data_IF_104561057174
#
_entry.id   IF_104561057174
#
_cell.length_a   1.000
_cell.length_b   1.000
_cell.length_c   1.000
_cell.angle_alpha   90.00
_cell.angle_beta   90.00
_cell.angle_gamma   90.00
#
_symmetry.space_group_name_H-M   'P 1'
#
loop_
_entity.id
_entity.type
_entity.pdbx_description
1 polymer ?
#
# COMPACT_ATOMS: atom_id res chain seq x y z
N UNK A 1 -6.46 0.72 -22.64
CA UNK A 1 -4.75 0.71 -22.01
C UNK A 1 -4.33 -0.52 -22.08
N UNK A 2 -4.07 -0.96 -22.80
CA UNK A 2 -2.94 -2.28 -22.47
C UNK A 2 -2.25 -2.17 -21.39
N UNK A 3 -2.79 -3.35 -20.44
CA UNK A 3 -2.30 -3.47 -18.90
C UNK A 3 -3.02 -4.71 -18.13
N UNK A 4 -2.51 -5.88 -18.14
CA UNK A 4 -3.00 -6.71 -17.35
C UNK A 4 -3.12 -6.66 -16.25
N UNK A 5 -4.72 -7.16 -15.75
CA UNK A 5 -5.17 -7.67 -14.02
C UNK A 5 -4.11 -6.95 -13.01
N UNK A 6 -3.57 -8.42 -13.41
CA UNK A 6 -2.29 -8.71 -12.12
C UNK A 6 -1.33 -7.41 -12.15
N UNK A 7 -1.07 -6.53 -13.29
CA UNK A 7 -0.04 -5.50 -13.08
C UNK A 7 -1.06 -4.63 -12.46
N UNK A 8 -1.91 -4.40 -12.60
CA UNK A 8 -2.79 -3.38 -11.50
C UNK A 8 -2.76 -3.24 -10.35
N UNK A 9 -3.10 -5.05 -9.79
CA UNK A 9 -2.72 -5.67 -8.43
C UNK A 9 -1.67 -5.27 -7.53
N UNK A 10 -0.32 -5.50 -8.65
CA UNK A 10 1.22 -5.40 -8.19
C UNK A 10 1.03 -3.82 -7.58
N UNK A 11 1.08 -2.61 -8.51
CA UNK A 11 1.07 -1.59 -8.95
C UNK A 11 0.37 -0.94 -7.29
N UNK A 12 -1.38 -1.72 -7.18
CA UNK A 12 -2.08 -1.04 -5.96
C UNK A 12 -1.36 -1.40 -4.77
N UNK A 13 -0.60 -2.89 -4.69
CA UNK A 13 0.03 -3.29 -3.38
C UNK A 13 1.25 -2.68 -3.26
N UNK A 14 1.97 -1.98 -4.04
CA UNK A 14 3.34 -1.14 -4.30
C UNK A 14 2.84 0.11 -3.49
N UNK A 15 1.37 1.05 -3.84
CA UNK A 15 1.38 2.02 -3.10
C UNK A 15 0.13 1.99 -1.91
N UNK A 16 0.48 0.49 -1.10
CA UNK A 16 -0.05 0.24 0.34
C UNK A 16 -1.48 0.07 0.41
N UNK A 17 -1.94 -0.55 -0.83
CA UNK A 17 -3.53 -0.62 -0.79
C UNK A 17 -3.27 -2.54 -0.59
N UNK A 18 -4.68 -2.71 0.09
CA UNK A 18 -4.63 -4.48 0.60
C UNK A 18 -5.66 -5.15 -0.09
N UNK A 19 -5.70 -6.00 -0.68
CA UNK A 19 -6.57 -6.84 -0.78
C UNK A 19 -7.53 -7.28 -0.19
N UNK A 20 -8.87 -7.07 -0.07
CA UNK A 20 -9.51 -7.67 1.05
C UNK A 20 -11.17 -7.54 -0.43
N UNK A 21 -11.36 -8.75 -0.33
CA UNK A 21 -12.73 -9.20 -1.36
C UNK A 21 -14.05 -9.35 -0.28
N UNK A 22 -13.97 -9.03 1.07
CA UNK A 22 -14.85 -9.55 1.85
C UNK A 22 -15.16 -8.47 2.73
N UNK A 23 -14.33 -7.24 3.17
CA UNK A 23 -14.80 -6.43 3.53
C UNK A 23 -13.97 -5.03 2.92
N UNK A 24 -14.57 -4.29 2.29
CA UNK A 24 -14.93 -3.27 1.09
C UNK A 24 -14.44 -1.98 2.28
N UNK A 25 -13.55 -1.62 2.51
CA UNK A 25 -12.95 -0.33 3.26
C UNK A 25 -12.08 0.78 2.48
N UNK A 26 -11.79 1.82 2.65
CA UNK A 26 -10.81 2.63 2.68
C UNK A 26 -9.29 1.98 2.37
N UNK A 27 -8.45 2.03 1.71
CA UNK A 27 -6.95 1.53 0.80
C UNK A 27 -7.21 0.28 0.60
N UNK A 28 -8.66 -0.54 0.39
CA UNK A 28 -8.75 -1.72 -0.15
C UNK A 28 -8.90 -2.17 -1.83
N UNK A 29 -8.71 -2.89 -2.02
CA UNK A 29 -9.38 -2.93 -3.34
C UNK A 29 -9.80 -4.64 -3.45
N UNK A 30 -10.92 -5.09 -4.33
CA UNK A 30 -11.38 -6.58 -4.14
C UNK A 30 -11.66 -7.14 -6.18
N UNK A 31 -11.87 -8.00 -6.29
CA UNK A 31 -11.89 -8.81 -7.45
C UNK A 31 -12.71 -9.68 -7.34
N UNK A 32 -13.30 -9.28 -8.60
CA UNK A 32 -14.95 -10.25 -9.27
C UNK A 32 -14.93 -10.40 -10.48
N UNK A 33 -14.30 -11.70 -10.78
CA UNK A 33 -13.89 -11.86 -12.33
C UNK A 33 -12.77 -10.91 -13.24
N UNK A 34 -13.57 -10.58 -13.54
CA UNK A 34 -12.85 -9.12 -15.08
C UNK A 34 -12.72 -7.89 -14.43
N UNK A 35 -13.46 -7.66 -13.07
CA UNK A 35 -13.69 -6.58 -12.36
C UNK A 35 -12.82 -6.08 -11.25
N UNK A 36 -11.99 -5.48 -11.27
CA UNK A 36 -11.44 -4.63 -10.11
C UNK A 36 -11.96 -3.50 -9.68
N UNK A 37 -12.68 -3.67 -8.22
CA UNK A 37 -12.98 -2.27 -7.28
C UNK A 37 -12.16 -2.00 -6.42
N UNK A 38 -11.67 -0.86 -6.38
CA UNK A 38 -10.53 -0.31 -5.62
C UNK A 38 -11.30 1.17 -4.72
N UNK A 39 -11.07 1.11 -3.26
CA UNK A 39 -11.58 2.12 -2.67
C UNK A 39 -10.30 3.00 -2.51
N UNK A 40 -10.73 4.60 -3.42
CA UNK A 40 -9.52 5.06 -2.77
C UNK A 40 -9.11 5.97 -1.13
N UNK A 41 -8.14 5.85 -0.75
CA UNK A 41 -7.72 6.66 1.07
C UNK A 41 -8.85 7.69 0.75
N UNK A 42 -8.36 8.37 -0.62
CA UNK A 42 -8.95 10.06 -0.17
C UNK A 42 -10.15 10.44 -0.17
N UNK A 43 -11.46 9.07 -0.84
CA UNK A 43 -12.67 9.47 -0.91
C UNK A 43 -13.40 8.94 0.29
N UNK A 44 -14.51 9.10 0.23
CA UNK A 44 -15.45 8.37 1.64
C UNK A 44 -16.56 7.87 1.28
N UNK A 45 -17.21 8.43 -0.12
CA UNK A 45 -18.53 7.41 -0.39
C UNK A 45 -18.10 6.51 -2.10
N UNK A 46 -17.03 6.69 -2.55
CA UNK A 46 -17.02 6.40 -3.55
C UNK A 46 -15.71 5.43 -4.02
N UNK A 47 -16.39 4.51 -4.53
CA UNK A 47 -15.04 3.44 -5.29
C UNK A 47 -15.07 3.71 -6.98
N UNK A 48 -13.56 2.70 -7.34
CA UNK A 48 -13.49 2.85 -8.59
C UNK A 48 -13.51 1.58 -8.94
N UNK A 49 -14.22 1.26 -10.28
CA UNK A 49 -14.67 -0.11 -10.89
C UNK A 49 -13.92 0.42 -12.16
N UNK A 50 -12.93 -0.78 -12.15
CA UNK A 50 -11.93 -0.80 -13.48
C UNK A 50 -12.69 -2.23 -14.10
N UNK A 51 -13.06 -2.48 -15.33
CA UNK A 51 -13.71 -3.55 -15.83
C UNK A 51 -12.73 -3.70 -17.00
N UNK A 52 -12.41 -4.91 -17.04
CA UNK A 52 -11.29 -5.72 -18.09
C UNK A 52 -11.68 -6.07 -19.30
N UNK A 53 -11.19 -6.43 -20.37
CA UNK A 53 -11.36 -7.75 -21.42
C UNK A 53 -10.52 -7.85 -21.84
N UNK A 54 -9.95 -9.18 -21.14
CA UNK A 54 -8.75 -9.68 -21.42
C UNK A 54 -7.78 -9.00 -20.66
N UNK A 55 -6.81 -8.54 -21.27
CA UNK A 55 -5.44 -7.57 -20.72
C UNK A 55 -5.13 -6.28 -20.86
N UNK A 56 -7.08 -6.01 -21.14
CA UNK A 56 -6.80 -4.37 -21.80
C UNK A 56 -7.82 -3.96 -20.93
N UNK A 57 -8.10 -2.57 -20.13
CA UNK A 57 -8.82 -1.69 -19.43
C UNK A 57 -9.82 -1.56 -20.56
N UNK A 58 -11.32 -2.28 -19.94
CA UNK A 58 -12.06 -1.55 -20.54
C UNK A 58 -12.89 -0.55 -20.52
N UNK A 59 -13.41 -0.02 -19.34
CA UNK A 59 -13.99 0.80 -18.78
C UNK A 59 -13.70 1.33 -17.44
N UNK A 60 -13.93 2.44 -16.70
CA UNK A 60 -13.42 2.98 -15.65
C UNK A 60 -14.67 3.85 -15.21
N UNK A 61 -15.54 3.17 -14.18
CA UNK A 61 -16.42 3.88 -13.44
C UNK A 61 -16.52 4.46 -12.08
N UNK A 62 -16.95 5.47 -11.61
CA UNK A 62 -16.99 5.78 -10.45
C UNK A 62 -18.39 5.20 -9.94
N UNK A 63 -18.21 4.99 -8.78
CA UNK A 63 -19.53 4.10 -8.16
C UNK A 63 -19.84 4.49 -6.90
N UNK A 64 -21.02 4.49 -6.03
CA UNK A 64 -21.68 4.29 -4.98
C UNK A 64 -20.55 3.14 -4.12
N UNK A 65 -19.87 2.85 -3.26
CA UNK A 65 -19.80 1.49 -2.53
C UNK A 65 -20.39 0.82 -2.22
N UNK A 66 -21.72 1.97 -1.44
CA UNK A 66 -23.07 1.03 -0.95
C UNK A 66 -23.79 1.10 -1.29
N UNK A 67 -24.41 1.36 -2.59
CA UNK A 67 -25.64 1.52 -3.41
C UNK A 67 -25.36 0.62 -4.37
N UNK A 68 -23.76 0.52 -4.96
CA UNK A 68 -23.85 -0.05 -6.17
C UNK A 68 -23.87 0.90 -7.53
N UNK A 69 -24.56 2.04 -7.21
CA UNK A 69 -24.89 2.97 -8.66
C UNK A 69 -23.70 3.20 -8.92
N UNK A 70 -24.12 3.35 -10.66
CA UNK A 70 -22.83 3.95 -11.56
C UNK A 70 -22.87 5.64 -11.29
N UNK A 71 -22.45 6.28 -10.78
CA UNK A 71 -22.40 7.37 -10.93
C UNK A 71 -21.57 8.39 -12.55
N UNK A 72 -20.53 8.02 -12.62
CA UNK A 72 -19.82 8.24 -13.88
C UNK A 72 -18.78 7.76 -14.47
N UNK A 73 -18.84 7.86 -16.03
CA UNK A 73 -17.64 7.05 -16.51
C UNK A 73 -16.62 7.80 -16.63
N UNK A 74 -15.41 7.11 -16.22
CA UNK A 74 -13.96 8.06 -16.65
C UNK A 74 -13.03 7.62 -17.53
N UNK A 75 -12.31 8.06 -18.66
CA UNK A 75 -11.71 7.85 -19.25
C UNK A 75 -10.05 7.98 -19.14
N UNK A 76 -9.75 8.60 -17.57
CA UNK A 76 -8.81 7.88 -16.60
C UNK A 76 -9.10 8.60 -15.05
N UNK A 77 -8.01 7.81 -14.39
CA UNK A 77 -8.62 8.49 -12.95
C UNK A 77 -7.10 7.57 -12.30
N UNK A 78 -6.42 8.51 -11.30
CA UNK A 78 -5.49 9.11 -10.65
C UNK A 78 -5.54 7.95 -9.14
N UNK A 79 -4.96 6.86 -8.75
CA UNK A 79 -4.69 6.41 -7.66
C UNK A 79 -3.52 6.90 -6.53
N UNK A 80 -3.52 7.55 -5.37
CA UNK A 80 -2.83 7.60 -5.04
C UNK A 80 -2.30 6.52 -4.03
N UNK A 81 -1.27 6.62 -3.10
CA UNK A 81 -1.16 5.91 -1.71
C UNK A 81 -2.16 5.93 -1.01
N UNK A 82 -1.97 4.65 -0.55
CA UNK A 82 -2.90 4.56 0.89
C UNK A 82 -2.56 5.32 1.95
N UNK A 83 -1.62 5.32 2.07
CA UNK A 83 -0.46 6.45 3.30
C UNK A 83 0.41 6.96 2.84
N UNK A 84 0.40 7.95 3.84
CA UNK A 84 1.00 9.06 3.09
C UNK A 84 3.17 8.82 3.97
N UNK A 85 3.06 7.78 4.10
CA UNK A 85 4.54 7.20 4.19
C UNK A 85 4.76 6.37 3.26
N UNK A 86 4.68 6.80 1.95
CA UNK A 86 5.10 5.18 1.45
C UNK A 86 6.20 5.69 0.57
N UNK A 87 7.35 4.74 0.51
CA UNK A 87 8.46 4.72 -0.11
C UNK A 87 8.68 3.83 -0.66
N UNK A 88 9.29 4.01 -2.18
CA UNK A 88 10.34 2.65 -2.72
C UNK A 88 10.95 1.77 -2.45
N UNK A 89 10.73 0.57 -3.00
CA UNK A 89 11.50 -0.68 -1.82
C UNK A 89 12.81 -0.68 -2.11
N UNK A 90 13.39 0.14 -2.91
CA UNK A 90 14.61 0.48 -3.38
C UNK A 90 15.46 1.45 -2.21
N UNK A 91 14.92 2.56 -1.89
CA UNK A 91 15.38 3.42 -0.98
C UNK A 91 14.78 2.66 0.25
N UNK A 92 13.62 1.43 0.38
CA UNK A 92 13.74 1.03 1.71
C UNK A 92 14.87 0.19 2.09
N UNK A 93 15.04 -0.89 1.86
CA UNK A 93 16.23 -1.63 1.60
C UNK A 93 17.56 -0.79 2.12
N UNK A 94 17.76 0.09 1.27
CA UNK A 94 19.05 1.25 2.15
C UNK A 94 19.03 1.48 3.18
N UNK A 95 17.80 2.23 3.26
CA UNK A 95 17.31 2.38 4.55
C UNK A 95 17.69 1.68 6.09
N UNK A 96 17.43 0.20 5.30
CA UNK A 96 17.16 -0.89 6.63
C UNK A 96 18.25 -1.02 6.98
N UNK A 97 19.46 -0.97 5.68
CA UNK A 97 20.98 -1.15 5.67
C UNK A 97 21.40 -0.26 6.86
N UNK A 98 21.18 1.28 6.33
CA UNK A 98 21.32 1.80 7.21
C UNK A 98 21.66 1.94 8.69
N UNK A 99 19.70 1.97 9.32
CA UNK A 99 19.37 2.00 10.53
C UNK A 99 20.00 0.08 11.07
N UNK A 100 20.54 -0.58 10.75
CA UNK A 100 21.31 -1.52 11.38
C UNK A 100 22.26 -1.52 11.34
N UNK A 101 23.07 -0.99 10.78
CA UNK A 101 24.63 -0.64 10.85
C UNK A 101 24.91 0.62 12.28
N UNK A 102 23.75 1.69 12.17
CA UNK A 102 23.89 2.93 13.20
C UNK A 102 23.26 2.08 14.77
N UNK A 103 22.22 1.14 14.75
CA UNK A 103 22.15 0.60 15.59
C UNK A 103 23.24 -0.33 16.53
N UNK A 104 24.22 -1.16 15.09
CA UNK A 104 24.94 -1.89 15.94
C UNK A 104 26.32 -0.86 16.60
N UNK A 105 26.60 0.33 15.53
CA UNK A 105 27.33 1.38 16.43
C UNK A 105 27.14 1.75 17.53
N UNK A 106 25.98 2.09 17.36
CA UNK A 106 24.98 2.31 18.81
C UNK A 106 25.30 1.44 20.09
N UNK A 107 24.59 0.35 19.87
CA UNK A 107 25.39 -0.99 20.86
C UNK A 107 26.16 -0.86 21.42
N UNK A 108 26.94 -0.73 20.48
CA UNK A 108 28.59 -0.79 20.76
C UNK A 108 28.74 0.36 22.04
N UNK A 109 28.65 1.18 21.48
CA UNK A 109 28.77 2.27 22.44
C UNK A 109 28.39 2.27 23.99
N UNK A 110 26.80 2.17 23.70
CA UNK A 110 26.23 1.99 25.00
C UNK A 110 27.06 0.67 25.88
N UNK A 111 27.15 -0.17 25.21
CA UNK A 111 27.82 -1.10 26.03
C UNK A 111 29.27 -1.14 26.21
N UNK A 112 29.97 -0.66 26.07
CA UNK A 112 31.39 0.10 25.90
C UNK A 112 31.15 1.33 27.58
N UNK A 113 30.43 1.79 27.89
CA UNK A 113 30.19 2.67 28.44
C UNK A 113 29.01 2.16 29.81
N UNK A 114 29.14 0.87 29.54
CA UNK A 114 28.01 0.13 30.84
C UNK A 114 26.42 0.45 31.01
N UNK A 115 25.84 1.08 30.18
CA UNK A 115 24.71 1.39 29.99
C UNK A 115 23.86 0.00 29.21
N UNK A 116 24.17 -0.78 29.84
CA UNK A 116 22.91 -2.59 29.31
C UNK A 116 21.87 -2.13 29.23
N UNK A 117 21.09 -1.25 30.15
CA UNK A 117 19.63 -1.65 30.18
C UNK A 117 19.42 -0.67 28.62
N UNK A 118 19.80 0.19 28.61
CA UNK A 118 19.63 1.54 27.37
C UNK A 118 20.02 0.76 25.85
N UNK A 119 21.34 -0.22 25.92
CA UNK A 119 21.38 -1.01 25.39
C UNK A 119 20.07 -2.06 25.12
N UNK A 120 19.88 -2.72 25.66
CA UNK A 120 18.66 -3.55 25.93
C UNK A 120 17.21 -3.06 25.17
N UNK A 121 17.04 -1.63 25.67
CA UNK A 121 15.91 -1.37 25.26
C UNK A 121 15.99 -1.00 24.09
N UNK A 122 16.65 -0.21 23.56
CA UNK A 122 16.89 0.30 21.97
C UNK A 122 17.09 -0.84 21.54
N UNK A 123 17.62 -2.20 21.23
CA UNK A 123 17.89 -3.53 20.64
C UNK A 123 16.12 -3.97 20.43
N UNK A 124 15.74 -3.82 21.48
CA UNK A 124 14.13 -4.54 21.49
C UNK A 124 13.41 -3.57 20.95
N UNK A 125 13.13 -2.35 21.12
CA UNK A 125 12.49 -1.27 20.13
C UNK A 125 13.12 -1.39 18.66
N UNK A 126 14.17 -1.28 18.31
CA UNK A 126 14.17 -1.02 16.86
C UNK A 126 14.10 -2.65 16.06
N UNK A 127 14.17 -3.84 16.80
CA UNK A 127 14.01 -4.89 15.55
C UNK A 127 12.54 -5.37 16.11
N UNK A 128 11.77 -5.19 16.93
CA UNK A 128 10.63 -5.43 17.20
C UNK A 128 9.10 -4.78 17.05
N UNK A 129 9.51 -3.56 17.28
CA UNK A 129 8.70 -2.32 17.77
C UNK A 129 8.47 -1.53 15.80
#
# INVERSE_FOLDING_TARGET
MEMDRSELLRKLVDVQYTRNDIDFQRGTFRVRGDVVEIFPASKEELCIRVEFFGDEIDRIREVNYLTGEVLKEREHFAIFPASHFVTREEKLKVAIERIEKELEERLKELRDENKLLEAQRLEQRTNYD
#
